data_IF_967124721752
#
_entry.id   IF_967124721752
#
_cell.length_a   1.000
_cell.length_b   1.000
_cell.length_c   1.000
_cell.angle_alpha   90.00
_cell.angle_beta   90.00
_cell.angle_gamma   90.00
#
_symmetry.space_group_name_H-M   'P 1'
#
loop_
_entity.id
_entity.type
_entity.pdbx_description
1 polymer ?
#
# COMPACT_ATOMS: atom_id res chain seq x y z
N UNK A 1 -2.12 -16.49 5.05
CA UNK A 1 -2.26 -15.26 4.52
C UNK A 1 -1.98 -15.02 3.34
N UNK A 2 -2.58 -14.69 2.48
CA UNK A 2 -2.62 -14.50 0.59
C UNK A 2 -1.88 -12.99 0.73
N UNK A 3 -0.59 -13.14 -0.26
CA UNK A 3 0.71 -12.08 -0.66
C UNK A 3 -0.13 -11.97 -2.29
N UNK A 4 -1.02 -11.41 -2.44
CA UNK A 4 -0.88 -10.89 -3.92
C UNK A 4 0.33 -10.62 -4.08
N UNK A 5 1.22 -10.85 -5.48
CA UNK A 5 2.57 -10.60 -5.76
C UNK A 5 2.03 -9.57 -6.95
N UNK A 6 2.49 -8.12 -7.34
CA UNK A 6 1.34 -8.12 -8.28
C UNK A 6 2.89 -7.31 -9.19
N UNK A 7 2.84 -8.34 -10.62
CA UNK A 7 3.29 -7.39 -11.38
C UNK A 7 4.12 -6.27 -11.89
N UNK A 8 5.30 -6.16 -12.66
CA UNK A 8 5.87 -4.86 -13.05
C UNK A 8 5.73 -3.36 -11.76
N UNK A 9 7.18 -3.41 -11.33
CA UNK A 9 8.14 -2.54 -10.51
C UNK A 9 7.08 -0.80 -11.41
N UNK A 10 7.51 -1.00 -12.57
CA UNK A 10 6.77 0.75 -12.80
C UNK A 10 5.17 0.97 -12.88
N UNK A 11 4.51 -0.53 -12.53
CA UNK A 11 2.99 -0.16 -12.58
C UNK A 11 2.48 0.04 -11.24
N UNK A 12 3.65 -0.32 -10.52
CA UNK A 12 3.84 0.26 -8.93
C UNK A 12 3.41 1.48 -8.39
N UNK A 13 4.78 1.75 -8.91
CA UNK A 13 5.54 3.46 -8.80
C UNK A 13 4.18 3.98 -9.21
N UNK A 14 3.74 3.78 -10.56
CA UNK A 14 2.46 4.32 -10.81
C UNK A 14 1.22 4.28 -9.93
N UNK A 15 0.77 3.74 -9.63
CA UNK A 15 -0.35 3.41 -8.65
C UNK A 15 0.17 4.37 -6.90
N UNK A 16 1.62 3.81 -6.75
CA UNK A 16 1.80 4.60 -5.03
C UNK A 16 1.58 6.16 -5.82
N UNK A 17 2.14 6.67 -6.82
CA UNK A 17 2.05 8.41 -7.03
C UNK A 17 0.82 8.22 -7.15
N UNK A 18 -0.04 7.65 -8.09
CA UNK A 18 -1.50 8.20 -7.97
C UNK A 18 -2.34 8.41 -6.76
N UNK A 19 -1.97 7.00 -5.83
CA UNK A 19 -2.28 7.14 -4.20
C UNK A 19 -2.22 8.18 -3.89
N UNK A 20 -1.03 8.39 -3.77
CA UNK A 20 -0.54 9.91 -3.13
C UNK A 20 -1.31 11.35 -3.38
N UNK A 21 -1.52 11.47 -4.25
CA UNK A 21 -2.06 12.19 -5.62
C UNK A 21 -3.17 12.75 -5.12
N UNK A 22 -3.76 11.39 -4.55
CA UNK A 22 -5.41 10.76 -4.24
C UNK A 22 -5.75 11.68 -2.60
N UNK A 23 -4.88 11.11 -2.37
CA UNK A 23 -4.82 11.26 -0.36
C UNK A 23 -4.66 13.06 0.02
N UNK A 24 -4.25 13.57 -1.02
CA UNK A 24 -4.04 15.52 -1.14
C UNK A 24 -5.26 15.98 -1.23
N UNK A 25 -5.67 14.83 -2.51
CA UNK A 25 -6.97 15.53 -2.96
C UNK A 25 -8.35 15.42 -2.19
N UNK A 26 -7.93 14.59 -1.45
CA UNK A 26 -8.96 14.40 -0.35
C UNK A 26 -8.53 14.77 1.21
N UNK A 27 -7.86 15.75 1.25
CA UNK A 27 -7.84 16.94 2.53
C UNK A 27 -6.74 16.11 3.23
N UNK A 28 -5.66 15.09 3.18
CA UNK A 28 -4.82 15.08 3.95
C UNK A 28 -4.48 15.89 5.12
N UNK A 29 -3.91 17.04 4.62
CA UNK A 29 -3.40 17.95 5.31
C UNK A 29 -4.36 18.74 6.55
N UNK A 30 -5.72 18.58 5.95
CA UNK A 30 -7.09 19.08 6.58
C UNK A 30 -7.19 17.76 7.76
N UNK A 31 -7.14 16.71 7.30
CA UNK A 31 -7.25 15.66 8.38
C UNK A 31 -6.26 15.49 9.52
N UNK A 32 -5.05 16.37 8.77
CA UNK A 32 -3.69 16.24 9.72
C UNK A 32 -3.86 17.29 10.89
N UNK A 33 -4.52 18.61 9.84
CA UNK A 33 -3.97 20.05 11.00
C UNK A 33 -5.55 19.49 11.92
N UNK A 34 -6.83 18.79 12.18
CA UNK A 34 -7.39 18.71 12.68
C UNK A 34 -7.18 17.69 13.84
N UNK A 35 -6.00 16.49 13.77
CA UNK A 35 -5.99 15.60 14.30
C UNK A 35 -4.80 16.38 15.02
N UNK A 36 -3.77 16.90 15.01
CA UNK A 36 -2.59 17.77 15.84
C UNK A 36 -3.75 18.94 16.81
N UNK A 37 -4.61 19.52 16.15
CA UNK A 37 -4.83 20.26 16.84
C UNK A 37 -5.86 20.30 17.98
N UNK A 38 -6.60 18.59 17.90
CA UNK A 38 -7.69 18.24 18.20
C UNK A 38 -6.96 17.18 20.03
N UNK A 39 -5.59 16.33 19.87
CA UNK A 39 -5.07 15.64 20.44
C UNK A 39 -3.39 16.36 20.60
N UNK A 40 -3.32 17.37 20.17
CA UNK A 40 -2.01 18.03 21.20
C UNK A 40 -0.51 17.30 20.72
N UNK A 41 -1.08 16.76 18.95
CA UNK A 41 -0.11 16.30 18.94
C UNK A 41 1.70 16.90 18.05
N UNK A 42 2.35 16.17 18.77
CA UNK A 42 3.58 16.71 18.13
C UNK A 42 4.58 15.78 17.09
N UNK A 43 5.53 16.08 16.49
CA UNK A 43 6.10 14.95 15.81
C UNK A 43 6.81 14.15 16.57
N UNK A 44 6.94 14.19 17.63
CA UNK A 44 7.42 12.79 18.43
C UNK A 44 6.90 11.53 19.11
N UNK A 45 5.54 12.49 18.54
CA UNK A 45 4.64 10.76 18.79
C UNK A 45 4.46 10.02 17.57
N UNK A 46 4.09 8.48 17.61
CA UNK A 46 4.18 7.60 17.22
C UNK A 46 3.64 7.67 15.87
N UNK A 47 2.29 8.13 15.88
CA UNK A 47 1.43 8.74 14.37
C UNK A 47 1.92 9.50 13.97
N UNK A 48 2.94 10.55 14.06
CA UNK A 48 3.45 11.50 12.97
C UNK A 48 4.99 10.70 12.86
N UNK A 49 5.07 9.63 12.70
CA UNK A 49 6.79 9.20 12.06
C UNK A 49 5.88 7.99 11.26
N UNK A 50 4.60 7.87 10.98
CA UNK A 50 4.24 7.27 10.08
C UNK A 50 4.58 8.06 8.58
N UNK A 51 4.14 7.09 7.28
CA UNK A 51 4.87 7.81 6.06
C UNK A 51 3.32 8.44 5.63
N UNK A 52 3.86 9.64 4.73
CA UNK A 52 2.63 10.51 4.61
C UNK A 52 2.34 11.49 5.73
N UNK A 53 1.93 11.27 7.11
CA UNK A 53 1.76 12.15 8.30
C UNK A 53 3.21 12.49 8.38
N UNK A 54 4.20 12.13 8.57
CA UNK A 54 5.64 12.97 9.00
C UNK A 54 5.81 13.93 7.85
N UNK A 55 5.66 13.45 6.71
CA UNK A 55 5.94 14.33 5.31
C UNK A 55 5.49 15.86 5.50
N UNK A 56 3.84 15.80 5.78
CA UNK A 56 2.89 16.66 5.40
C UNK A 56 2.63 17.43 6.70
N UNK A 57 3.24 16.53 7.84
CA UNK A 57 3.63 17.21 9.21
C UNK A 57 4.56 18.46 8.94
N UNK A 58 5.82 17.86 7.91
CA UNK A 58 7.16 19.15 7.63
C UNK A 58 6.59 20.19 6.72
N UNK A 59 5.67 19.71 5.95
CA UNK A 59 4.91 21.15 5.03
C UNK A 59 4.19 21.79 6.08
N UNK A 60 3.34 21.47 6.89
CA UNK A 60 2.79 22.02 7.65
C UNK A 60 3.76 23.28 8.64
N UNK A 61 4.55 22.81 9.22
CA UNK A 61 5.86 23.64 9.91
C UNK A 61 6.11 24.65 9.16
N UNK A 62 5.85 24.53 7.73
CA UNK A 62 6.77 25.16 6.33
C UNK A 62 8.35 24.83 6.43
N UNK A 63 8.69 23.77 6.90
CA UNK A 63 9.51 23.56 6.60
C UNK A 63 10.39 22.53 5.14
N UNK A 64 9.62 22.27 4.21
CA UNK A 64 9.61 21.44 3.02
C UNK A 64 7.84 22.06 2.33
N UNK A 65 8.35 21.84 0.89
CA UNK A 65 7.15 22.53 0.16
C UNK A 65 5.62 21.66 -0.20
N UNK A 66 4.67 21.79 -0.61
CA UNK A 66 3.88 20.84 -0.65
C UNK A 66 4.35 19.44 -1.97
N UNK A 67 5.03 20.32 -3.02
CA UNK A 67 5.72 19.09 -3.54
C UNK A 67 6.35 18.07 -3.15
N UNK A 68 7.55 18.65 -2.32
CA UNK A 68 9.09 18.13 -1.50
C UNK A 68 8.10 16.84 -0.67
N UNK A 69 6.82 17.23 -0.21
CA UNK A 69 6.17 16.46 1.04
C UNK A 69 5.29 15.46 0.01
N UNK A 70 4.86 15.76 -1.30
CA UNK A 70 4.47 14.86 -2.26
C UNK A 70 5.38 13.74 -2.34
N UNK A 71 6.94 14.53 -2.82
CA UNK A 71 7.22 13.42 -3.60
C UNK A 71 7.85 12.90 -2.69
N UNK A 72 8.33 12.98 -1.44
CA UNK A 72 8.93 12.75 -0.18
C UNK A 72 8.10 11.52 0.72
N UNK A 73 6.89 11.63 0.19
CA UNK A 73 5.87 10.43 0.59
C UNK A 73 5.77 9.24 -0.16
N UNK A 74 5.66 9.49 -1.61
CA UNK A 74 6.02 8.94 -2.99
C UNK A 74 7.21 7.52 -2.37
N UNK A 75 8.19 8.77 -2.02
CA UNK A 75 9.69 7.58 -2.25
C UNK A 75 9.55 7.04 -1.30
N UNK A 76 8.99 7.36 -0.09
CA UNK A 76 8.92 7.08 1.30
C UNK A 76 8.17 5.57 1.20
N UNK A 77 6.83 5.66 0.72
CA UNK A 77 6.42 4.34 -0.15
C UNK A 77 6.91 3.19 -0.92
N UNK A 78 7.42 3.94 -1.68
CA UNK A 78 8.05 2.92 -2.72
C UNK A 78 8.99 1.94 -1.89
N UNK A 79 9.99 2.21 -1.20
CA UNK A 79 11.13 2.09 -0.25
C UNK A 79 10.39 1.37 0.94
N UNK A 80 9.18 1.37 1.23
CA UNK A 80 8.07 0.21 2.14
C UNK A 80 7.85 -0.84 1.39
N UNK A 81 7.47 -0.36 0.14
CA UNK A 81 6.89 -1.51 -0.45
C UNK A 81 7.58 -2.35 -1.00
N UNK A 82 9.08 -1.87 -1.46
CA UNK A 82 10.76 -2.72 -1.46
C UNK A 82 11.07 -3.64 -0.65
N UNK A 83 10.91 -3.31 0.99
CA UNK A 83 11.38 -3.92 2.31
C UNK A 83 9.58 -4.64 2.45
N UNK A 84 8.94 -4.76 1.96
CA UNK A 84 7.49 -5.84 2.31
C UNK A 84 7.56 -6.61 1.27
N UNK A 85 8.21 -6.54 -0.17
CA UNK A 85 8.26 -7.74 -0.77
C UNK A 85 9.92 -8.34 -0.77
N UNK A 86 10.75 -7.92 -0.37
CA UNK A 86 11.82 -8.09 0.60
C UNK A 86 11.20 -9.49 1.81
N UNK A 87 10.92 -9.37 2.48
CA UNK A 87 10.51 -9.66 3.79
C UNK A 87 9.81 -10.87 3.23
N UNK A 88 8.34 -10.32 2.57
CA UNK A 88 7.81 -11.53 1.88
C UNK A 88 8.67 -12.86 0.94
N UNK A 89 9.39 -12.37 0.48
CA UNK A 89 10.44 -13.38 -0.54
C UNK A 89 11.24 -14.19 0.94
N UNK A 90 11.73 -13.91 1.31
CA UNK A 90 12.29 -14.97 2.76
C UNK A 90 11.20 -15.31 3.80
N UNK A 91 9.57 -15.25 3.10
CA UNK A 91 8.47 -16.09 4.07
C UNK A 91 8.36 -17.07 2.93
N UNK A 92 9.80 -18.28 3.26
CA UNK A 92 9.52 -19.21 1.81
C UNK A 92 8.27 -20.30 2.48
N UNK A 93 7.18 -20.19 2.97
CA UNK A 93 6.26 -20.84 3.29
C UNK A 93 4.49 -20.10 2.59
N UNK A 94 4.87 -18.73 2.02
CA UNK A 94 3.65 -18.32 1.31
C UNK A 94 3.65 -18.21 -0.02
N UNK A 95 2.57 -19.73 -0.64
CA UNK A 95 2.78 -20.42 -1.86
C UNK A 95 1.77 -19.14 -2.35
N UNK A 96 1.78 -18.68 -3.09
CA UNK A 96 0.97 -17.22 -3.78
C UNK A 96 1.46 -17.48 -5.54
N UNK A 97 0.94 -18.45 -5.95
CA UNK A 97 0.09 -18.99 -7.43
C UNK A 97 -1.16 -18.18 -7.57
N UNK A 98 -1.14 -16.79 -7.07
CA UNK A 98 -2.62 -16.92 -8.42
C UNK A 98 -1.72 -16.09 -9.61
N UNK A 99 -1.12 -17.22 -10.21
CA UNK A 99 -1.71 -17.09 -11.85
C UNK A 99 -2.78 -17.48 -12.43
N UNK A 100 -3.82 -15.97 -12.87
CA UNK A 100 -4.60 -15.97 -13.69
C UNK A 100 -5.58 -17.23 -13.52
N UNK A 101 -6.94 -16.86 -13.35
CA UNK A 101 -8.00 -17.52 -12.80
C UNK A 101 -8.79 -17.86 -14.35
N UNK A 102 -7.74 -19.37 -14.25
CA UNK A 102 -8.24 -19.96 -15.42
C UNK A 102 -7.92 -21.42 -15.44
N UNK A 103 -7.29 -22.21 -14.71
CA UNK A 103 -6.96 -23.29 -14.48
C UNK A 103 -7.30 -23.47 -13.06
N UNK A 104 -7.21 -23.08 -11.85
CA UNK A 104 -8.08 -22.99 -11.14
C UNK A 104 -10.08 -23.30 -10.95
N UNK A 105 -10.44 -22.93 -12.10
CA UNK A 105 -12.18 -23.22 -12.50
C UNK A 105 -11.73 -24.24 -13.31
N UNK A 106 -10.85 -24.32 -14.56
CA UNK A 106 -11.07 -25.73 -15.34
C UNK A 106 -10.92 -26.90 -13.91
N UNK A 107 -10.06 -27.04 -12.95
CA UNK A 107 -10.05 -28.15 -12.08
C UNK A 107 -11.41 -28.32 -11.20
N UNK A 108 -11.87 -27.32 -10.73
CA UNK A 108 -13.17 -26.94 -9.97
C UNK A 108 -14.36 -27.54 -11.00
N UNK A 109 -14.67 -27.24 -11.98
CA UNK A 109 -15.10 -28.00 -13.15
C UNK A 109 -15.16 -29.32 -13.26
N UNK A 110 -14.24 -29.88 -13.77
CA UNK A 110 -13.62 -31.40 -13.86
C UNK A 110 -13.55 -31.89 -12.45
N UNK A 111 -14.00 -31.65 -11.24
CA UNK A 111 -13.97 -32.15 -10.11
C UNK A 111 -15.42 -31.89 -9.80
N UNK A 112 -16.31 -31.22 -10.36
CA UNK A 112 -18.11 -31.39 -10.11
C UNK A 112 -18.69 -32.06 -11.41
N UNK A 113 -18.22 -32.29 -12.04
CA UNK A 113 -18.51 -33.36 -13.31
C UNK A 113 -17.92 -34.39 -13.04
N UNK A 114 -17.36 -34.77 -12.33
CA UNK A 114 -16.99 -36.07 -11.38
C UNK A 114 -17.88 -37.00 -10.50
N UNK A 115 -18.12 -36.05 -9.67
CA UNK A 115 -19.67 -36.41 -8.72
C UNK A 115 -20.43 -36.18 -9.42
N UNK A 116 -21.13 -35.47 -10.34
CA UNK A 116 -22.77 -36.02 -10.87
C UNK A 116 -22.86 -36.98 -11.54
N UNK A 117 -21.77 -38.22 -11.79
CA UNK A 117 -21.62 -38.92 -12.82
C UNK A 117 -21.75 -40.53 -12.18
N UNK A 118 -21.72 -40.24 -10.56
CA UNK A 118 -21.92 -41.32 -9.23
C UNK A 118 -22.80 -41.27 -8.80
N UNK A 119 -24.00 -40.79 -9.07
CA UNK A 119 -25.63 -41.20 -8.76
C UNK A 119 -26.38 -41.49 -10.09
#
# INVERSE_FOLDING_TARGET
MIAIERVNKEEHHKKISQRVNTMVKKGIVDELEYAINKYDLSQTDASMKLIGYKQFFQYLNDEISMSDAIEKTINSTNQFAKRQMTWLRKMQFINTRISNNQLAIQHLNEKILKSSVIN
#
